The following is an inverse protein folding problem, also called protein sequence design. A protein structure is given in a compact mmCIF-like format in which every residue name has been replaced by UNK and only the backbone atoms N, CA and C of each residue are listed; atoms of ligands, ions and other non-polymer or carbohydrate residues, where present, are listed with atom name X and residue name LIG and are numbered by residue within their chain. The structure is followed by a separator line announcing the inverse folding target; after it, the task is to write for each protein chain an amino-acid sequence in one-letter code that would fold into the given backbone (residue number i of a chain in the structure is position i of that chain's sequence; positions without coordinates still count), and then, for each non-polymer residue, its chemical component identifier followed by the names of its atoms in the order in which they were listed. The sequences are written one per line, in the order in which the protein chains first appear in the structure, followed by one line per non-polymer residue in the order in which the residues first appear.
data_IF_039188332625
#
_entry.id   IF_039188332625
#
_cell.length_a   1.000
_cell.length_b   1.000
_cell.length_c   1.000
_cell.angle_alpha   90.00
_cell.angle_beta   90.00
_cell.angle_gamma   90.00
#
_symmetry.space_group_name_H-M   'P 1'
#
loop_
_entity.id
_entity.type
_entity.pdbx_description
1 polymer ?
#
# COMPACT_ATOMS: atom_id res chain seq x y z
N UNK A 1 39.68 -33.59 34.41
CA UNK A 1 39.59 -33.14 32.92
C UNK A 1 37.64 -33.15 33.16
N UNK A 2 36.76 -31.53 32.39
CA UNK A 2 35.69 -31.77 32.56
C UNK A 2 35.47 -32.33 31.12
N UNK A 3 34.25 -33.81 31.23
CA UNK A 3 33.71 -33.64 29.62
C UNK A 3 32.33 -32.38 29.66
N UNK A 4 33.05 -31.78 28.70
CA UNK A 4 31.83 -30.85 27.85
C UNK A 4 31.08 -31.95 27.06
N UNK A 5 30.26 -32.63 27.01
CA UNK A 5 29.77 -33.73 26.22
C UNK A 5 28.91 -32.62 25.73
N UNK A 6 29.03 -32.88 24.05
CA UNK A 6 28.36 -31.94 23.49
C UNK A 6 27.20 -32.51 22.82
N UNK A 7 25.95 -32.06 23.15
CA UNK A 7 24.92 -32.58 22.79
C UNK A 7 24.69 -32.46 21.54
N UNK A 8 24.06 -34.09 20.99
CA UNK A 8 24.07 -33.89 19.24
C UNK A 8 23.32 -33.40 18.93
N UNK A 9 23.35 -32.43 18.12
CA UNK A 9 21.83 -31.89 16.89
C UNK A 9 21.23 -33.25 16.41
N UNK A 10 20.51 -33.69 16.82
CA UNK A 10 19.74 -34.56 16.05
C UNK A 10 18.48 -34.33 14.94
N UNK A 11 17.82 -34.66 14.59
CA UNK A 11 16.30 -34.68 13.52
C UNK A 11 15.29 -34.12 14.61
N UNK A 12 15.64 -34.85 15.79
CA UNK A 12 14.61 -34.75 16.88
C UNK A 12 14.62 -33.54 17.92
N UNK A 13 16.07 -32.97 18.20
CA UNK A 13 16.63 -31.87 19.10
C UNK A 13 16.25 -31.05 17.96
N UNK A 14 16.47 -30.93 16.42
CA UNK A 14 16.37 -29.88 15.53
C UNK A 14 14.60 -29.48 15.93
N UNK A 15 14.08 -30.70 15.24
CA UNK A 15 12.16 -30.18 16.07
C UNK A 15 11.83 -29.86 16.70
N UNK A 16 12.14 -30.21 18.15
CA UNK A 16 12.52 -29.31 19.28
C UNK A 16 12.28 -27.84 19.31
N UNK A 17 13.68 -27.83 19.06
CA UNK A 17 14.33 -25.90 18.87
C UNK A 17 13.22 -25.16 17.67
N UNK A 18 12.69 -26.14 16.59
CA UNK A 18 11.75 -25.20 15.70
C UNK A 18 10.52 -24.72 16.39
N UNK A 19 10.00 -26.08 16.99
CA UNK A 19 8.86 -25.95 17.89
C UNK A 19 8.77 -24.75 19.07
N UNK A 20 10.09 -24.65 19.59
CA UNK A 20 10.37 -23.47 20.63
C UNK A 20 10.34 -22.39 19.98
N UNK A 21 11.00 -22.16 18.76
CA UNK A 21 11.04 -20.84 17.98
C UNK A 21 9.62 -19.99 17.79
N UNK A 22 8.66 -21.28 16.68
CA UNK A 22 7.42 -20.85 16.70
C UNK A 22 6.52 -20.91 18.13
N UNK A 23 6.95 -21.10 19.50
CA UNK A 23 6.47 -20.86 20.13
C UNK A 23 6.63 -19.19 20.93
N UNK A 24 8.10 -19.47 20.94
CA UNK A 24 8.56 -18.24 21.16
C UNK A 24 7.79 -16.93 20.05
N UNK A 25 8.32 -16.84 19.28
CA UNK A 25 7.73 -16.24 18.02
C UNK A 25 5.72 -15.51 18.14
N UNK A 26 5.06 -16.40 19.05
CA UNK A 26 3.41 -15.95 19.67
C UNK A 26 3.56 -15.55 21.35
N UNK A 27 4.44 -15.89 21.88
CA UNK A 27 4.49 -16.10 22.89
C UNK A 27 5.23 -14.82 23.66
N UNK A 28 6.40 -13.96 22.81
CA UNK A 28 7.29 -13.46 23.15
C UNK A 28 7.24 -12.34 23.95
N UNK A 29 6.22 -11.59 24.47
CA UNK A 29 5.85 -11.03 25.08
C UNK A 29 5.45 -10.66 26.76
N UNK A 30 5.29 -12.38 26.77
CA UNK A 30 4.58 -13.01 28.25
C UNK A 30 6.23 -13.42 29.09
N UNK A 31 6.05 -13.84 30.05
CA UNK A 31 7.26 -14.03 30.69
C UNK A 31 7.96 -15.60 30.56
N UNK A 32 8.96 -15.70 29.96
CA UNK A 32 9.21 -17.12 29.47
C UNK A 32 10.18 -17.42 29.95
N UNK A 33 10.49 -18.68 30.45
CA UNK A 33 11.25 -19.52 31.35
C UNK A 33 12.21 -20.63 30.74
N UNK A 34 13.56 -20.61 30.66
CA UNK A 34 14.55 -21.44 30.11
C UNK A 34 13.71 -22.83 30.60
N UNK A 35 13.34 -23.59 31.85
CA UNK A 35 12.59 -24.41 32.33
C UNK A 35 11.55 -25.11 31.67
N UNK A 36 10.33 -24.02 31.49
CA UNK A 36 9.48 -24.55 30.67
C UNK A 36 9.55 -24.95 29.29
N UNK A 37 11.00 -24.38 28.42
CA UNK A 37 11.19 -24.60 27.09
C UNK A 37 11.81 -25.89 27.04
N UNK A 38 12.29 -25.98 28.40
CA UNK A 38 13.49 -27.24 28.23
C UNK A 38 12.60 -28.73 28.72
N UNK A 39 11.45 -28.56 29.07
CA UNK A 39 10.46 -29.41 29.82
C UNK A 39 9.39 -29.52 28.54
N UNK A 40 9.66 -28.69 27.76
CA UNK A 40 8.52 -29.12 26.47
C UNK A 40 9.13 -29.44 25.72
N UNK A 41 10.79 -29.48 25.45
CA UNK A 41 11.40 -30.49 24.56
C UNK A 41 12.28 -31.76 25.35
N UNK A 42 11.61 -32.32 26.55
CA UNK A 42 11.82 -33.02 27.64
C UNK A 42 13.59 -33.44 27.36
N UNK A 43 14.21 -32.56 27.94
CA UNK A 43 16.05 -31.85 27.88
C UNK A 43 16.16 -31.01 28.93
N UNK A 44 16.89 -31.46 29.73
CA UNK A 44 17.66 -30.90 31.05
C UNK A 44 18.08 -29.00 30.83
N UNK A 45 17.80 -28.20 31.27
CA UNK A 45 17.71 -26.96 31.03
C UNK A 45 18.95 -26.57 30.45
N UNK A 46 20.26 -27.18 30.77
CA UNK A 46 21.32 -27.02 30.82
C UNK A 46 22.30 -27.43 29.08
N UNK A 47 21.76 -28.69 29.22
CA UNK A 47 21.81 -29.06 27.60
C UNK A 47 20.68 -28.03 26.70
N UNK A 48 19.36 -28.42 27.19
CA UNK A 48 18.36 -27.42 26.11
C UNK A 48 19.23 -25.89 25.79
N UNK A 49 19.86 -25.23 26.96
CA UNK A 49 20.52 -23.74 26.42
C UNK A 49 21.24 -24.07 25.34
N UNK A 50 22.46 -25.25 25.85
CA UNK A 50 23.69 -24.91 24.74
C UNK A 50 22.80 -25.72 22.88
N UNK A 51 21.71 -26.92 22.86
CA UNK A 51 21.50 -26.79 22.13
C UNK A 51 20.68 -25.91 21.30
N UNK A 52 19.98 -25.54 21.86
CA UNK A 52 19.64 -24.01 21.16
C UNK A 52 20.23 -22.76 20.89
N UNK A 53 21.61 -22.34 21.81
CA UNK A 53 22.73 -22.01 21.17
C UNK A 53 23.16 -22.51 20.05
N UNK A 54 23.27 -23.64 19.75
CA UNK A 54 23.77 -24.20 18.71
C UNK A 54 23.56 -24.06 17.10
N UNK A 55 21.97 -23.94 18.15
CA UNK A 55 21.02 -24.03 16.16
C UNK A 55 21.12 -22.69 16.00
N UNK A 56 20.47 -22.47 16.75
CA UNK A 56 20.26 -20.58 16.27
C UNK A 56 21.35 -18.93 16.39
N UNK A 57 22.64 -19.75 17.07
CA UNK A 57 23.45 -18.65 17.66
C UNK A 57 23.27 -18.06 18.95
N UNK A 58 22.02 -17.91 19.62
CA UNK A 58 21.64 -17.53 20.93
C UNK A 58 21.16 -18.40 22.06
N UNK A 59 21.24 -18.16 23.00
CA UNK A 59 20.52 -18.44 24.11
C UNK A 59 19.45 -18.11 23.84
N UNK A 60 18.36 -18.77 24.55
CA UNK A 60 16.82 -18.85 24.67
C UNK A 60 16.46 -17.36 25.21
N UNK A 61 17.18 -16.61 25.98
CA UNK A 61 16.34 -15.17 26.97
C UNK A 61 16.72 -14.25 25.81
N UNK A 62 18.27 -14.10 25.06
CA UNK A 62 18.44 -13.42 23.96
C UNK A 62 17.80 -13.47 23.03
N UNK A 63 17.28 -14.68 21.98
CA UNK A 63 16.18 -14.80 21.07
C UNK A 63 14.85 -14.03 21.60
N UNK A 64 14.58 -14.21 22.89
CA UNK A 64 13.68 -13.73 23.19
C UNK A 64 13.75 -11.89 23.08
N UNK A 65 14.65 -11.77 23.64
CA UNK A 65 14.99 -10.23 23.30
C UNK A 65 15.29 -9.73 22.18
N UNK A 66 15.82 -10.64 20.91
CA UNK A 66 15.90 -9.94 20.01
C UNK A 66 14.39 -10.10 18.97
N UNK A 67 13.36 -10.81 19.40
CA UNK A 67 12.10 -11.08 19.07
C UNK A 67 11.35 -9.68 19.37
N UNK A 68 11.32 -9.45 20.88
CA UNK A 68 11.28 -8.00 21.59
C UNK A 68 11.73 -6.87 21.10
N UNK A 69 13.23 -6.87 20.39
CA UNK A 69 13.32 -5.46 20.24
C UNK A 69 12.82 -5.52 18.58
N UNK A 70 12.50 -6.43 17.84
CA UNK A 70 12.85 -6.80 16.46
C UNK A 70 11.42 -5.66 16.60
N UNK A 71 10.11 -6.13 17.65
CA UNK A 71 8.79 -5.95 17.62
C UNK A 71 8.82 -4.19 18.28
N UNK A 72 9.51 -3.87 18.92
CA UNK A 72 9.72 -2.74 19.18
C UNK A 72 10.23 -1.59 18.38
N UNK A 73 10.95 -2.07 17.28
CA UNK A 73 11.25 -1.48 16.16
C UNK A 73 10.02 -1.15 15.57
N UNK A 74 9.55 -1.90 14.80
CA UNK A 74 8.41 -2.08 14.20
C UNK A 74 7.48 -0.77 14.83
N UNK A 75 6.96 -1.29 16.04
CA UNK A 75 5.80 -0.67 16.89
C UNK A 75 6.44 1.22 16.70
N UNK A 76 7.64 1.24 16.83
CA UNK A 76 8.15 2.97 17.29
C UNK A 76 8.02 3.43 15.89
N UNK A 77 8.09 3.08 14.43
CA UNK A 77 8.17 3.75 13.52
C UNK A 77 6.47 3.33 13.09
N UNK A 78 5.46 2.21 13.15
CA UNK A 78 4.57 2.46 12.78
C UNK A 78 3.40 2.15 13.69
N UNK A 79 3.48 2.62 14.93
CA UNK A 79 2.38 3.28 15.83
C UNK A 79 2.55 4.39 16.32
N UNK A 80 1.32 4.95 16.80
CA UNK A 80 1.34 6.26 17.77
C UNK A 80 1.35 6.12 19.16
N UNK A 81 1.89 4.91 19.70
CA UNK A 81 0.93 4.48 21.25
C UNK A 81 3.04 5.27 21.66
N UNK A 82 2.43 5.49 22.90
CA UNK A 82 3.09 6.06 24.18
C UNK A 82 4.40 4.88 24.22
N UNK A 83 5.89 5.34 24.46
CA UNK A 83 6.52 4.74 25.14
C UNK A 83 6.43 3.50 25.51
N UNK A 84 5.94 3.60 26.99
CA UNK A 84 4.93 3.26 27.91
C UNK A 84 4.50 1.93 27.68
N UNK A 85 3.46 2.44 26.26
CA UNK A 85 2.73 0.82 26.28
C UNK A 85 3.39 0.06 25.11
N UNK A 86 4.30 0.99 24.15
CA UNK A 86 5.13 -0.39 23.62
C UNK A 86 5.62 -1.04 24.13
N UNK A 87 6.64 -0.51 25.02
CA UNK A 87 7.39 -1.35 26.03
C UNK A 87 6.74 -2.36 26.87
N UNK A 88 5.33 -2.03 27.17
CA UNK A 88 4.28 -3.18 27.80
C UNK A 88 3.89 -4.42 26.77
N UNK A 89 3.25 -3.68 25.63
CA UNK A 89 2.96 -4.87 24.32
C UNK A 89 4.57 -5.37 24.16
N UNK A 90 5.46 -5.35 24.06
CA UNK A 90 6.67 -6.11 23.82
C UNK A 90 7.19 -6.82 25.02
N UNK A 91 6.43 -6.89 26.03
CA UNK A 91 6.75 -7.65 26.79
C UNK A 91 7.87 -7.19 27.92
N UNK A 92 7.72 -5.77 27.93
CA UNK A 92 8.59 -4.97 29.40
C UNK A 92 7.80 -4.49 30.25
N UNK A 93 7.85 -4.30 31.45
CA UNK A 93 6.46 -3.95 32.76
C UNK A 93 7.19 -2.56 32.99
N UNK A 94 8.50 -2.64 32.79
CA UNK A 94 9.00 -1.05 33.35
C UNK A 94 10.23 -0.27 31.87
N UNK A 95 9.44 0.95 31.75
CA UNK A 95 9.74 1.34 30.18
C UNK A 95 11.55 2.22 30.55
N UNK A 96 12.13 2.26 31.58
CA UNK A 96 13.30 2.45 31.98
C UNK A 96 14.00 1.12 31.67
N UNK A 97 13.92 0.24 31.97
CA UNK A 97 15.00 -1.04 31.17
C UNK A 97 14.11 -1.18 29.99
N UNK A 98 13.33 -1.37 29.82
CA UNK A 98 13.42 -1.08 27.99
C UNK A 98 14.08 -0.06 27.29
N UNK A 99 14.07 0.86 27.87
CA UNK A 99 14.67 2.09 27.12
C UNK A 99 16.56 1.65 26.87
N UNK A 100 16.85 0.94 28.01
CA UNK A 100 18.52 1.01 28.32
C UNK A 100 18.48 -0.81 27.60
N UNK A 101 17.69 -1.35 27.63
CA UNK A 101 17.82 -2.38 26.64
C UNK A 101 17.97 -2.56 24.97
N UNK A 102 16.57 -1.38 24.64
CA UNK A 102 16.56 -0.60 23.01
C UNK A 102 18.03 -0.26 22.78
N UNK A 103 18.63 0.93 23.96
CA UNK A 103 20.12 1.17 23.17
C UNK A 103 20.81 0.26 23.24
N UNK A 104 21.52 -0.47 24.14
CA UNK A 104 22.44 -1.59 24.24
C UNK A 104 22.06 -2.33 22.87
N UNK A 105 20.66 -2.96 22.83
CA UNK A 105 20.43 -3.57 21.00
C UNK A 105 20.97 -3.11 20.13
N UNK A 106 20.16 -1.10 19.73
CA UNK A 106 20.69 -0.75 18.45
C UNK A 106 21.26 0.70 18.89
N UNK A 107 21.99 1.12 19.59
CA UNK A 107 23.15 2.17 20.21
C UNK A 107 22.10 3.46 20.22
N UNK A 108 20.86 3.34 20.18
CA UNK A 108 20.09 4.58 20.47
C UNK A 108 18.81 4.61 21.50
N UNK A 109 18.45 5.40 21.45
CA UNK A 109 17.46 5.35 22.87
C UNK A 109 16.07 5.19 21.37
N UNK A 110 15.23 4.98 21.91
CA UNK A 110 13.55 4.55 21.49
C UNK A 110 13.40 5.86 20.56
N UNK A 111 13.28 6.90 21.32
CA UNK A 111 12.44 8.38 20.75
C UNK A 111 13.59 8.67 19.58
N UNK A 112 15.17 8.64 19.98
CA UNK A 112 15.83 8.89 18.74
C UNK A 112 16.09 7.97 17.80
N UNK A 113 15.99 6.96 17.81
CA UNK A 113 15.07 5.74 16.88
C UNK A 113 13.78 6.09 15.92
N UNK A 114 13.22 6.26 16.18
CA UNK A 114 11.64 7.12 16.02
C UNK A 114 12.03 8.41 14.96
N UNK A 115 12.73 9.55 15.76
CA UNK A 115 12.97 11.05 15.22
C UNK A 115 13.77 10.41 14.01
N UNK A 116 14.93 9.75 14.00
CA UNK A 116 16.04 9.01 12.96
C UNK A 116 15.45 8.47 11.80
N UNK A 117 14.00 7.60 11.90
CA UNK A 117 13.70 7.33 11.07
C UNK A 117 12.63 7.85 10.48
N UNK A 118 11.67 8.36 11.21
CA UNK A 118 10.53 9.19 10.32
C UNK A 118 10.91 10.29 9.20
N UNK A 119 11.96 11.44 9.12
CA UNK A 119 12.44 11.81 8.36
C UNK A 119 13.07 11.85 7.18
N UNK A 120 13.74 10.45 6.78
CA UNK A 120 13.76 9.20 5.73
C UNK A 120 14.43 7.97 5.50
N UNK A 121 12.69 7.88 5.66
CA UNK A 121 12.61 6.48 5.21
C UNK A 121 12.53 5.93 3.94
N UNK A 122 13.79 5.11 4.19
CA UNK A 122 13.54 4.06 2.89
C UNK A 122 12.85 2.74 3.08
N UNK A 123 11.58 3.34 2.15
CA UNK A 123 10.63 2.79 2.05
C UNK A 123 9.95 1.72 0.88
N UNK A 124 9.93 0.60 0.95
CA UNK A 124 9.16 -0.25 -0.48
C UNK A 124 7.88 -0.19 -0.24
N UNK A 125 7.30 0.34 -1.27
CA UNK A 125 5.49 0.68 -1.51
C UNK A 125 5.03 -0.24 -2.45
N UNK A 126 4.77 -1.79 -1.90
CA UNK A 126 3.86 -2.48 -2.78
C UNK A 126 1.98 -1.81 -2.45
N UNK A 127 2.18 -1.03 -2.08
CA UNK A 127 0.65 -0.47 -1.82
C UNK A 127 0.76 1.09 -1.90
N UNK A 128 0.00 1.76 -1.79
CA UNK A 128 -0.05 3.52 -1.60
C UNK A 128 1.02 4.57 -1.93
N UNK A 129 1.67 3.57 -3.18
CA UNK A 129 2.13 4.58 -3.91
C UNK A 129 1.59 5.67 -4.18
N UNK A 130 0.58 6.45 -5.07
CA UNK A 130 0.46 7.73 -4.84
C UNK A 130 0.48 8.95 -3.78
N UNK A 131 -0.03 8.43 -2.89
CA UNK A 131 0.08 9.26 -1.15
C UNK A 131 1.44 9.51 -0.69
N UNK A 132 2.28 8.29 -1.30
CA UNK A 132 3.68 8.32 -1.03
C UNK A 132 4.17 9.58 -1.65
N UNK A 133 3.96 9.05 -2.71
CA UNK A 133 4.37 10.81 -4.04
C UNK A 133 4.03 12.05 -3.72
N UNK A 134 2.40 11.89 -3.43
CA UNK A 134 2.44 13.16 -2.79
C UNK A 134 2.39 14.19 -1.69
N UNK A 135 3.23 13.15 -0.90
CA UNK A 135 4.28 13.56 0.51
C UNK A 135 5.46 13.67 -0.19
N UNK A 136 5.91 13.59 -1.38
CA UNK A 136 7.33 13.96 -1.91
C UNK A 136 8.08 12.93 -0.91
N UNK A 137 7.78 11.35 -1.19
CA UNK A 137 8.37 10.22 -0.30
C UNK A 137 9.02 9.38 -1.37
N UNK A 138 9.64 9.35 -2.17
CA UNK A 138 9.81 8.21 -3.44
C UNK A 138 10.50 7.44 -2.85
N UNK A 139 9.52 5.94 -2.75
CA UNK A 139 9.68 4.75 -2.07
C UNK A 139 11.24 4.05 -3.21
N UNK A 140 11.70 3.63 -2.50
CA UNK A 140 13.13 2.46 -3.31
C UNK A 140 12.60 1.99 -4.38
N UNK A 141 11.80 1.12 -3.92
CA UNK A 141 10.91 0.15 -4.91
C UNK A 141 9.61 -0.05 -5.00
N UNK A 142 9.27 -0.61 -6.16
CA UNK A 142 7.83 -0.83 -6.18
C UNK A 142 6.69 -2.20 -6.51
N UNK A 143 5.73 -2.08 -6.30
CA UNK A 143 5.19 -3.62 -6.59
C UNK A 143 5.79 -3.60 -8.29
N UNK A 144 5.27 -4.39 -9.06
CA UNK A 144 5.76 -5.04 -10.12
C UNK A 144 4.15 -4.41 -10.94
N UNK A 145 3.44 -5.25 -10.43
CA UNK A 145 2.01 -4.52 -11.30
C UNK A 145 1.86 -2.91 -11.19
N UNK A 146 2.36 -2.39 -10.61
CA UNK A 146 2.52 -0.77 -10.73
C UNK A 146 2.99 0.20 -11.90
N UNK A 147 4.44 -1.08 -12.15
CA UNK A 147 5.09 -0.29 -13.63
C UNK A 147 4.35 -0.22 -14.94
N UNK A 148 3.43 -1.26 -14.85
CA UNK A 148 2.40 -1.08 -16.30
C UNK A 148 1.72 -0.07 -16.41
N UNK A 149 1.54 0.94 -15.42
CA UNK A 149 0.28 1.76 -15.11
C UNK A 149 1.05 3.14 -15.04
N UNK A 150 2.56 3.17 -14.80
CA UNK A 150 3.51 4.46 -15.02
C UNK A 150 4.08 4.72 -15.82
N UNK A 151 4.64 6.07 -15.97
CA UNK A 151 5.40 6.46 -17.18
C UNK A 151 7.10 6.11 -16.89
N UNK A 152 8.07 5.88 -17.60
CA UNK A 152 9.09 5.72 -16.98
C UNK A 152 9.81 6.77 -16.50
N UNK A 153 9.29 7.94 -16.44
CA UNK A 153 10.04 9.46 -15.77
C UNK A 153 9.17 9.35 -13.98
N UNK A 154 8.14 8.79 -14.10
CA UNK A 154 7.30 8.48 -12.93
C UNK A 154 7.63 7.41 -12.24
N UNK A 155 8.57 6.48 -12.43
CA UNK A 155 8.95 5.26 -11.73
C UNK A 155 10.82 5.31 -11.79
N UNK A 156 10.97 6.52 -12.18
CA UNK A 156 12.72 6.39 -12.30
C UNK A 156 13.75 6.08 -11.09
N UNK A 157 14.16 5.38 -11.55
CA UNK A 157 14.97 5.30 -9.46
C UNK A 157 14.10 4.37 -9.02
N UNK A 158 13.36 3.78 -9.29
CA UNK A 158 12.70 2.60 -8.01
C UNK A 158 12.66 0.90 -8.50
N UNK A 159 12.86 0.67 -7.79
CA UNK A 159 13.07 -1.09 -8.55
C UNK A 159 11.55 -1.83 -8.59
N UNK A 160 11.98 -2.70 -8.83
CA UNK A 160 10.38 -3.52 -9.29
C UNK A 160 10.15 -4.94 -7.94
N UNK A 161 9.44 -5.10 -7.37
CA UNK A 161 9.88 -6.20 -6.78
C UNK A 161 7.77 -6.94 -6.44
N UNK A 162 8.39 -8.31 -6.86
CA UNK A 162 7.13 -9.12 -7.48
C UNK A 162 7.10 -9.96 -6.18
N UNK A 163 5.62 -11.02 -5.86
CA UNK A 163 5.70 -11.70 -4.74
C UNK A 163 6.87 -13.00 -4.97
N UNK A 164 7.63 -13.01 -5.90
CA UNK A 164 8.83 -14.26 -5.74
C UNK A 164 9.77 -13.96 -4.21
N UNK A 165 10.48 -15.61 -4.67
CA UNK A 165 11.81 -15.49 -3.94
C UNK A 165 12.72 -14.29 -4.60
N UNK A 166 12.71 -14.27 -5.68
CA UNK A 166 13.79 -13.37 -6.12
C UNK A 166 13.29 -11.78 -6.24
N UNK A 167 12.00 -11.29 -6.05
CA UNK A 167 11.60 -9.85 -5.20
C UNK A 167 11.71 -10.17 -3.56
N UNK A 168 11.97 -10.98 -3.04
CA UNK A 168 12.26 -10.79 -1.61
C UNK A 168 13.64 -10.83 -1.96
N UNK A 169 14.32 -11.43 -2.28
CA UNK A 169 16.01 -11.03 -2.06
C UNK A 169 16.53 -9.80 -2.82
N UNK A 170 15.64 -9.45 -3.65
CA UNK A 170 15.93 -7.89 -3.92
C UNK A 170 15.74 -6.42 -3.16
N UNK A 171 14.55 -7.18 -2.11
CA UNK A 171 13.72 -5.96 -1.73
C UNK A 171 14.85 -5.91 0.27
N UNK A 172 15.38 -7.15 0.28
CA UNK A 172 16.80 -7.13 1.37
C UNK A 172 18.03 -6.58 1.12
N UNK A 173 18.46 -6.11 -0.36
CA UNK A 173 19.32 -5.97 -0.85
C UNK A 173 19.32 -4.19 -0.42
N UNK A 174 18.46 -4.00 -0.76
CA UNK A 174 17.69 -2.48 -1.11
C UNK A 174 17.66 -1.78 0.72
N UNK A 175 18.00 -2.57 1.84
CA UNK A 175 17.64 -2.45 3.47
C UNK A 175 16.92 -1.19 3.48
N UNK A 176 15.25 -1.51 3.37
CA UNK A 176 14.25 -0.88 3.59
C UNK A 176 14.53 -0.80 5.20
N UNK A 177 13.44 0.49 4.95
CA UNK A 177 12.97 0.98 6.81
C UNK A 177 11.73 0.45 7.17
N UNK A 178 10.93 0.28 6.13
CA UNK A 178 9.72 -0.01 6.11
C UNK A 178 9.18 -0.53 4.73
N UNK A 179 8.38 -1.37 5.15
CA UNK A 179 7.63 -2.39 3.86
C UNK A 179 6.42 -1.76 3.40
N UNK A 180 5.59 -1.21 2.76
CA UNK A 180 4.30 -0.96 2.65
C UNK A 180 3.50 -2.06 1.70
N UNK A 181 2.89 -3.13 2.41
CA UNK A 181 2.08 -4.28 1.78
C UNK A 181 0.28 -3.83 1.48
N UNK A 182 -0.05 -4.20 0.44
CA UNK A 182 -1.81 -4.75 0.17
C UNK A 182 -1.78 -5.72 1.20
N UNK A 183 -3.70 -4.99 1.41
CA UNK A 183 -4.09 -6.23 1.87
C UNK A 183 -4.55 -7.60 1.69
N UNK A 184 -3.97 -8.08 0.54
CA UNK A 184 -4.25 -8.84 -0.23
C UNK A 184 -2.90 -9.85 -0.47
N UNK A 185 -1.81 -9.43 0.59
CA UNK A 185 -0.66 -9.77 0.72
C UNK A 185 -0.41 -11.37 1.45
N UNK A 186 -0.03 -12.64 0.24
CA UNK A 186 -0.35 -13.61 1.41
C UNK A 186 0.59 -13.73 2.61
N UNK A 187 -0.01 -14.51 3.32
CA UNK A 187 0.59 -14.72 4.51
C UNK A 187 2.53 -15.35 5.01
N UNK A 188 2.52 -15.77 4.25
CA UNK A 188 3.78 -16.40 3.59
C UNK A 188 4.80 -15.27 3.21
N UNK A 189 4.57 -14.39 2.63
CA UNK A 189 5.10 -13.30 1.91
C UNK A 189 5.57 -12.40 2.95
N UNK A 190 4.18 -12.14 3.70
CA UNK A 190 4.49 -10.76 4.50
C UNK A 190 5.80 -11.65 5.33
N UNK A 191 5.44 -12.58 5.86
CA UNK A 191 6.34 -12.70 7.05
C UNK A 191 7.71 -13.02 6.36
N UNK A 192 8.36 -13.01 5.49
CA UNK A 192 9.54 -12.89 4.69
C UNK A 192 9.99 -11.52 4.28
N UNK A 193 8.76 -10.87 4.22
CA UNK A 193 9.09 -9.58 3.92
C UNK A 193 9.20 -8.79 5.22
N UNK A 194 8.73 -9.65 6.37
CA UNK A 194 8.60 -8.53 8.04
C UNK A 194 10.31 -8.89 8.77
N UNK A 195 10.90 -10.14 7.25
CA UNK A 195 12.26 -10.40 8.50
C UNK A 195 13.08 -9.54 7.96
N UNK A 196 12.47 -8.55 6.92
CA UNK A 196 13.90 -7.62 5.98
C UNK A 196 13.40 -6.39 6.79
N UNK A 197 12.54 -5.56 6.85
CA UNK A 197 12.06 -4.69 7.69
C UNK A 197 10.41 -4.79 8.22
N UNK A 198 10.16 -4.23 9.08
CA UNK A 198 8.36 -3.85 9.31
C UNK A 198 7.94 -3.67 8.11
N UNK A 199 6.68 -4.72 7.79
CA UNK A 199 6.01 -4.67 6.94
C UNK A 199 4.35 -4.46 7.33
N UNK A 200 3.56 -3.39 6.67
CA UNK A 200 2.72 -2.73 7.29
C UNK A 200 1.77 -2.64 5.92
N UNK A 201 0.65 -3.20 6.38
CA UNK A 201 -0.67 -3.04 5.96
C UNK A 201 -1.30 -1.96 6.19
N UNK A 202 -1.55 -0.82 4.96
CA UNK A 202 -2.20 0.56 5.32
C UNK A 202 -3.56 0.25 4.54
N UNK A 203 -4.69 -0.57 5.40
CA UNK A 203 -6.11 -0.58 5.08
C UNK A 203 -6.60 0.62 5.62
N UNK A 204 -6.85 1.60 4.25
CA UNK A 204 -7.58 2.69 4.73
C UNK A 204 -9.53 2.08 4.32
N UNK A 205 -10.04 2.61 4.99
CA UNK A 205 -12.23 2.12 4.61
C UNK A 205 -12.06 3.91 3.85
N UNK A 206 -11.25 4.85 4.27
CA UNK A 206 -12.09 6.16 3.97
C UNK A 206 -11.41 6.45 2.55
N UNK A 207 -11.70 7.84 2.06
CA UNK A 207 -11.77 7.88 1.34
C UNK A 207 -10.12 8.21 0.79
N UNK A 208 -9.78 9.27 -0.43
CA UNK A 208 -8.65 9.17 -1.07
C UNK A 208 -7.70 9.83 0.21
N UNK A 209 -8.65 11.39 0.47
CA UNK A 209 -8.21 12.34 1.86
C UNK A 209 -7.90 11.59 2.70
N UNK A 210 -8.24 10.98 3.70
CA UNK A 210 -8.35 9.74 4.58
C UNK A 210 -7.48 9.24 4.62
N UNK A 211 -6.71 8.36 3.24
CA UNK A 211 -5.65 7.62 3.40
C UNK A 211 -4.91 8.28 3.17
N UNK A 212 -4.31 10.10 2.92
CA UNK A 212 -3.23 10.72 2.65
C UNK A 212 -2.98 10.69 3.95
N UNK A 213 -4.24 11.32 4.84
CA UNK A 213 -3.73 11.38 6.46
C UNK A 213 -2.89 10.01 6.67
N UNK A 214 -3.82 8.89 6.89
CA UNK A 214 -2.88 7.82 7.23
C UNK A 214 -1.45 7.83 6.95
N UNK A 215 -1.25 7.66 5.93
CA UNK A 215 0.52 8.01 5.08
C UNK A 215 0.78 8.84 5.53
N UNK A 216 0.45 10.30 5.54
CA UNK A 216 1.31 11.12 6.41
C UNK A 216 1.47 11.03 8.01
N UNK A 217 0.89 10.64 8.73
CA UNK A 217 0.85 10.08 10.22
C UNK A 217 2.64 9.59 10.21
N UNK A 218 1.95 7.93 9.13
CA UNK A 218 3.00 6.62 9.23
C UNK A 218 4.47 7.18 9.20
N UNK A 219 4.16 8.30 7.93
CA UNK A 219 5.64 8.52 7.47
C UNK A 219 6.15 9.91 8.15
N UNK A 220 5.32 10.52 9.10
CA UNK A 220 5.39 11.96 9.71
C UNK A 220 5.30 13.08 8.95
N UNK A 221 5.01 12.98 7.91
CA UNK A 221 4.70 14.10 7.21
C UNK A 221 3.28 14.84 7.05
N UNK A 222 2.66 15.34 8.13
CA UNK A 222 1.63 15.95 8.47
C UNK A 222 1.83 17.27 7.41
N UNK A 223 3.15 18.23 7.77
CA UNK A 223 3.46 19.14 6.83
C UNK A 223 2.61 19.31 5.81
N UNK A 224 3.81 18.34 5.07
CA UNK A 224 3.66 17.84 3.69
C UNK A 224 2.10 17.68 3.00
N UNK A 225 1.65 16.87 3.72
CA UNK A 225 0.03 16.87 3.74
C UNK A 225 -0.71 17.98 3.69
N UNK A 226 -0.63 18.93 4.29
CA UNK A 226 -1.50 20.44 4.59
C UNK A 226 -0.82 21.09 3.44
N UNK A 227 0.21 20.98 2.85
CA UNK A 227 1.12 22.02 2.03
C UNK A 227 0.40 21.01 0.48
N UNK A 228 0.06 19.94 0.40
CA UNK A 228 -0.03 19.20 -0.41
C UNK A 228 -1.75 19.17 -1.12
N UNK A 229 -2.36 19.73 0.35
CA UNK A 229 -3.80 19.61 0.49
C UNK A 229 -4.15 21.27 -0.32
N UNK A 230 -3.61 22.41 0.59
CA UNK A 230 -3.25 23.58 -0.05
C UNK A 230 -3.47 23.98 -0.89
N UNK A 231 -2.64 23.06 -1.91
CA UNK A 231 -2.07 23.33 -3.22
C UNK A 231 -3.08 22.67 -4.05
N UNK A 232 -3.75 21.70 -4.07
CA UNK A 232 -4.50 20.91 -4.38
C UNK A 232 -6.08 21.80 -4.35
N UNK A 233 -6.00 22.25 -3.48
CA UNK A 233 -7.58 22.95 -3.25
C UNK A 233 -7.75 24.04 -3.71
N UNK A 234 -6.80 24.79 -4.21
CA UNK A 234 -6.08 26.19 -4.75
C UNK A 234 -5.90 25.78 -6.47
N UNK A 235 -5.45 24.82 -6.93
CA UNK A 235 -5.66 24.43 -8.53
C UNK A 235 -6.96 23.98 -8.53
N UNK A 236 -7.82 23.19 -7.55
CA UNK A 236 -9.39 22.58 -8.01
C UNK A 236 -10.14 23.93 -8.59
N UNK A 237 -10.41 25.02 -7.43
CA UNK A 237 -10.86 26.24 -7.46
C UNK A 237 -10.76 26.89 -8.90
N UNK A 238 -9.49 27.13 -9.15
CA UNK A 238 -8.55 28.10 -10.58
C UNK A 238 -9.22 26.75 -11.54
N UNK A 239 -9.37 25.44 -11.69
CA UNK A 239 -10.07 24.94 -12.73
C UNK A 239 -11.29 24.85 -12.71
N UNK A 240 -12.15 24.90 -11.39
CA UNK A 240 -13.47 25.03 -11.36
C UNK A 240 -13.87 26.23 -11.89
N UNK A 241 -13.37 27.76 -11.73
CA UNK A 241 -13.70 28.84 -12.10
C UNK A 241 -13.76 28.81 -13.81
N UNK A 242 -12.30 28.25 -14.41
CA UNK A 242 -12.72 28.50 -15.35
C UNK A 242 -13.31 27.31 -16.02
N UNK A 243 -13.71 26.32 -15.77
CA UNK A 243 -14.37 25.24 -16.78
C UNK A 243 -16.24 25.31 -16.44
N UNK A 244 -16.33 25.81 -15.05
CA UNK A 244 -17.43 25.13 -14.68
C UNK A 244 -18.78 26.12 -15.48
N UNK A 245 -18.13 27.64 -15.56
CA UNK A 245 -19.77 28.53 -16.68
C UNK A 245 -19.46 27.89 -17.88
N UNK A 246 -18.60 26.82 -18.27
CA UNK A 246 -19.05 26.48 -19.79
C UNK A 246 -19.31 24.99 -19.39
N UNK A 247 -19.44 24.81 -18.44
CA UNK A 247 -20.62 23.23 -18.44
C UNK A 247 -21.87 23.47 -18.11
N UNK A 248 -22.91 22.94 -18.58
CA UNK A 248 -24.45 22.71 -18.76
C UNK A 248 -24.64 22.34 -17.29
N UNK A 249 -25.85 22.96 -16.68
CA UNK A 249 -25.87 22.76 -15.06
C UNK A 249 -26.57 21.64 -14.55
N UNK A 250 -27.14 20.73 -16.00
CA UNK A 250 -27.49 19.67 -16.02
C UNK A 250 -26.75 17.99 -16.98
N UNK A 251 -25.28 18.82 -17.41
CA UNK A 251 -24.57 18.14 -18.06
C UNK A 251 -23.92 16.77 -17.48
N UNK A 252 -24.17 15.63 -18.07
CA UNK A 252 -23.67 14.28 -17.72
C UNK A 252 -22.36 13.93 -18.34
N UNK A 253 -21.57 13.45 -17.35
CA UNK A 253 -20.34 12.61 -17.55
C UNK A 253 -20.16 11.55 -16.53
N UNK A 254 -19.83 10.49 -18.20
CA UNK A 254 -19.56 8.69 -17.55
C UNK A 254 -18.15 8.55 -18.44
N UNK A 255 -17.70 7.45 -17.08
CA UNK A 255 -16.52 7.24 -16.92
C UNK A 255 -16.41 5.78 -17.19
N UNK A 256 -15.27 5.30 -18.35
CA UNK A 256 -15.31 3.61 -18.65
C UNK A 256 -13.82 3.45 -18.53
N UNK A 257 -13.79 1.86 -18.50
CA UNK A 257 -12.75 1.92 -18.00
C UNK A 257 -12.44 0.14 -19.07
N UNK A 258 -11.65 0.41 -20.01
CA UNK A 258 -11.65 -1.16 -20.57
C UNK A 258 -10.29 -1.85 -20.11
N UNK A 259 -10.91 -3.07 -19.19
CA UNK A 259 -9.96 -3.97 -18.70
C UNK A 259 -10.04 -5.36 -19.60
N UNK A 260 -9.03 -5.80 -20.30
CA UNK A 260 -8.74 -7.09 -20.77
C UNK A 260 -10.09 -7.11 -21.92
N UNK A 261 -10.72 -8.17 -21.87
CA UNK A 261 -12.18 -7.86 -22.52
C UNK A 261 -13.36 -7.22 -22.47
N UNK A 262 -13.06 -6.51 -21.22
CA UNK A 262 -14.58 -6.03 -20.00
C UNK A 262 -14.19 -4.65 -20.03
N UNK A 263 -15.58 -4.36 -19.86
CA UNK A 263 -15.65 -2.47 -20.30
C UNK A 263 -16.39 -2.85 -18.60
N UNK A 264 -16.17 -1.41 -17.88
CA UNK A 264 -16.16 -1.06 -16.40
C UNK A 264 -16.55 0.37 -16.18
N UNK A 265 -16.90 0.47 -15.75
CA UNK A 265 -17.94 2.30 -15.36
C UNK A 265 -17.05 2.43 -13.52
N UNK A 266 -16.45 3.59 -13.58
CA UNK A 266 -15.88 4.40 -12.41
C UNK A 266 -17.10 5.11 -11.92
N UNK A 267 -17.27 4.74 -10.43
CA UNK A 267 -17.60 5.69 -9.76
C UNK A 267 -17.61 6.86 -9.62
N UNK A 268 -18.53 7.66 -9.16
CA UNK A 268 -18.43 9.38 -9.30
C UNK A 268 -17.23 9.96 -7.86
N UNK A 269 -17.30 9.19 -6.49
CA UNK A 269 -16.55 8.82 -5.81
C UNK A 269 -14.64 9.29 -5.95
N UNK A 270 -14.78 8.06 -7.27
CA UNK A 270 -13.46 7.35 -7.51
C UNK A 270 -12.88 8.44 -8.42
N UNK A 271 -14.16 9.81 -8.97
CA UNK A 271 -13.35 10.69 -10.07
C UNK A 271 -13.58 12.25 -9.75
N UNK A 272 -13.06 12.56 -8.27
CA UNK A 272 -14.14 13.75 -7.86
C UNK A 272 -13.62 14.84 -8.68
N UNK A 273 -12.31 14.96 -9.54
CA UNK A 273 -12.02 16.08 -10.06
C UNK A 273 -13.34 16.37 -11.22
N UNK A 274 -13.99 15.11 -11.47
CA UNK A 274 -14.95 15.45 -13.19
C UNK A 274 -15.93 15.29 -12.47
N UNK A 275 -16.58 14.83 -11.21
CA UNK A 275 -17.95 15.16 -10.69
C UNK A 275 -18.35 16.32 -9.51
N UNK A 276 -16.98 16.56 -9.00
CA UNK A 276 -17.28 17.43 -7.47
C UNK A 276 -16.44 18.79 -7.60
N UNK A 277 -15.22 18.82 -9.06
CA UNK A 277 -14.60 20.04 -9.48
C UNK A 277 -15.34 20.78 -10.28
N UNK A 278 -15.39 20.25 -11.61
CA UNK A 278 -16.20 20.12 -12.57
C UNK A 278 -17.50 20.28 -12.67
N UNK A 279 -17.87 19.60 -11.86
CA UNK A 279 -19.36 19.84 -11.69
C UNK A 279 -20.57 18.47 -12.64
N UNK A 280 -19.98 17.59 -13.48
CA UNK A 280 -20.91 17.17 -14.08
C UNK A 280 -22.02 16.42 -13.32
N UNK A 281 -23.08 16.13 -13.92
CA UNK A 281 -23.87 15.45 -13.08
C UNK A 281 -23.83 13.44 -13.31
N UNK A 282 -24.32 12.92 -12.63
CA UNK A 282 -23.95 11.49 -12.92
C UNK A 282 -25.66 11.22 -13.77
N UNK A 283 -25.19 10.47 -14.84
CA UNK A 283 -26.36 9.84 -15.42
C UNK A 283 -27.02 8.72 -14.33
N UNK A 284 -28.68 8.88 -14.72
CA UNK A 284 -29.35 8.02 -14.16
C UNK A 284 -29.11 6.77 -14.12
N UNK A 285 -28.89 5.57 -15.18
CA UNK A 285 -28.68 4.81 -15.68
C UNK A 285 -27.40 4.29 -14.36
N UNK A 286 -25.99 5.33 -14.59
CA UNK A 286 -24.97 4.72 -13.37
C UNK A 286 -25.79 5.10 -12.18
N UNK A 287 -26.40 5.82 -11.88
CA UNK A 287 -27.28 6.12 -10.17
C UNK A 287 -28.21 4.77 -9.67
N UNK A 288 -28.87 3.99 -10.95
CA UNK A 288 -29.39 2.94 -10.45
C UNK A 288 -28.51 1.68 -10.49
N UNK A 289 -27.45 1.54 -11.38
CA UNK A 289 -26.30 0.43 -10.86
C UNK A 289 -25.82 0.37 -9.83
N UNK A 290 -25.70 1.79 -8.94
CA UNK A 290 -24.71 2.16 -8.21
C UNK A 290 -25.55 1.88 -6.16
N UNK A 291 -26.92 1.86 -6.82
CA UNK A 291 -28.01 1.41 -6.12
C UNK A 291 -28.05 -0.08 -5.86
N UNK A 292 -28.17 -0.79 -6.82
CA UNK A 292 -28.25 -2.53 -7.01
C UNK A 292 -26.80 -3.06 -6.55
N UNK A 293 -25.75 -2.50 -7.08
CA UNK A 293 -24.34 -3.06 -7.08
C UNK A 293 -23.39 -2.43 -6.09
N UNK A 294 -22.61 -2.92 -5.32
CA UNK A 294 -22.08 -2.84 -4.58
C UNK A 294 -20.24 -2.99 -4.99
N UNK A 295 -19.96 -4.17 -5.92
CA UNK A 295 -18.86 -4.44 -6.66
C UNK A 295 -18.71 -3.84 -7.81
N UNK A 296 -17.56 -3.98 -9.06
CA UNK A 296 -16.96 -3.43 -9.77
C UNK A 296 -18.35 -3.43 -11.04
N UNK A 297 -18.74 -2.31 -11.68
CA UNK A 297 -20.04 -1.76 -12.20
C UNK A 297 -19.47 -2.47 -13.69
N UNK A 298 -19.98 -3.57 -13.92
CA UNK A 298 -19.59 -4.07 -15.07
C UNK A 298 -20.93 -3.75 -16.28
N UNK A 299 -20.49 -3.41 -17.72
CA UNK A 299 -21.16 -2.81 -18.56
C UNK A 299 -21.19 -4.03 -19.78
N UNK A 300 -22.19 -4.71 -19.98
CA UNK A 300 -21.94 -5.81 -21.68
C UNK A 300 -22.05 -4.98 -22.80
N UNK A 301 -20.92 -4.84 -23.67
CA UNK A 301 -21.11 -3.79 -24.50
C UNK A 301 -21.51 -4.03 -25.84
N UNK A 302 -23.14 -4.99 -25.41
CA UNK A 302 -24.36 -4.70 -26.07
C UNK A 302 -25.35 -4.25 -25.67
N UNK A 303 -25.31 -3.27 -24.48
CA UNK A 303 -25.94 -2.63 -23.75
C UNK A 303 -25.49 -1.30 -23.23
N UNK A 304 -24.25 -0.82 -24.39
CA UNK A 304 -23.30 0.50 -23.70
C UNK A 304 -24.57 2.00 -24.43
N UNK A 305 -25.34 1.75 -25.28
CA UNK A 305 -26.63 2.73 -25.78
C UNK A 305 -27.37 3.15 -24.12
N UNK A 306 -27.34 2.03 -23.16
CA UNK A 306 -28.14 2.50 -21.95
C UNK A 306 -27.26 3.06 -20.79
N UNK A 307 -26.05 3.55 -21.54
CA UNK A 307 -25.36 4.29 -20.97
C UNK A 307 -24.85 5.86 -21.18
N UNK A 308 -25.73 6.16 -22.12
CA UNK A 308 -25.56 7.43 -22.89
C UNK A 308 -25.12 8.76 -22.04
N UNK A 309 -24.49 9.33 -22.53
CA UNK A 309 -24.20 10.76 -21.59
C UNK A 309 -24.00 12.22 -22.28
N UNK A 310 -23.75 13.38 -21.60
CA UNK A 310 -23.33 14.15 -22.46
C UNK A 310 -21.35 14.32 -22.73
N UNK A 311 -20.75 13.74 -21.83
CA UNK A 311 -19.59 13.57 -21.71
C UNK A 311 -19.58 12.23 -21.65
N UNK A 312 -18.33 11.38 -22.62
CA UNK A 312 -17.79 10.35 -22.66
C UNK A 312 -16.49 10.35 -21.96
N UNK A 313 -15.62 10.00 -21.20
CA UNK A 313 -14.56 9.37 -20.20
C UNK A 313 -14.14 8.32 -20.73
N UNK A 314 -13.25 7.64 -21.21
CA UNK A 314 -12.32 6.35 -20.84
C UNK A 314 -11.19 6.24 -21.06
N UNK A 315 -10.57 5.33 -20.31
CA UNK A 315 -9.47 4.56 -20.20
C UNK A 315 -9.33 3.43 -20.51
N UNK A 316 -8.35 3.10 -21.70
CA UNK A 316 -8.04 2.03 -22.36
C UNK A 316 -6.26 1.67 -21.80
N UNK A 317 -6.50 0.61 -20.74
CA UNK A 317 -5.07 0.50 -20.12
C UNK A 317 -3.90 -0.44 -21.32
N UNK A 318 -3.15 -0.90 -21.04
CA UNK A 318 -1.90 -1.82 -21.64
C UNK A 318 -2.37 -3.20 -21.11
N UNK A 319 -3.42 -3.88 -20.68
CA UNK A 319 -3.34 -4.81 -20.70
C UNK A 319 -4.02 -5.75 -21.66
N UNK A 320 -3.56 -7.24 -22.17
CA UNK A 320 -3.63 -7.70 -23.39
C UNK A 320 -5.10 -7.73 -23.38
N UNK A 321 -5.59 -7.55 -24.75
CA UNK A 321 -7.33 -7.58 -25.05
C UNK A 321 -8.13 -6.54 -24.92
N UNK A 322 -7.11 -5.19 -24.33
CA UNK A 322 -8.08 -3.94 -23.88
C UNK A 322 -7.73 -2.63 -25.09
N UNK A 323 -6.82 -3.14 -26.05
CA UNK A 323 -6.59 -2.31 -26.79
C UNK A 323 -8.17 -3.12 -28.20
N UNK A 324 -7.74 -4.27 -28.37
CA UNK A 324 -8.82 -4.76 -29.19
C UNK A 324 -10.46 -4.78 -28.65
N UNK A 325 -10.77 -4.26 -27.48
CA UNK A 325 -11.87 -3.96 -26.85
C UNK A 325 -12.03 -2.68 -26.84
N UNK A 326 -11.31 -1.90 -26.93
CA UNK A 326 -11.89 -0.49 -27.42
C UNK A 326 -11.78 -0.54 -28.56
N UNK A 327 -11.41 -1.12 -29.62
CA UNK A 327 -11.17 -0.74 -31.16
C UNK A 327 -13.11 -1.31 -31.44
N UNK A 328 -13.25 -2.52 -30.83
CA UNK A 328 -14.31 -3.07 -30.99
C UNK A 328 -15.27 -2.09 -30.53
N UNK A 329 -15.72 -1.06 -29.38
CA UNK A 329 -16.14 -0.37 -28.65
C UNK A 329 -16.49 0.81 -29.56
N UNK A 330 -15.59 1.69 -30.09
CA UNK A 330 -15.31 2.63 -31.25
C UNK A 330 -16.09 2.04 -32.66
N UNK A 331 -15.94 1.10 -33.19
CA UNK A 331 -16.25 0.47 -34.25
C UNK A 331 -18.22 -0.35 -34.35
N UNK A 332 -18.53 -0.13 -32.93
CA UNK A 332 -19.72 -0.54 -32.33
C UNK A 332 -20.94 0.36 -33.88
N UNK A 333 -21.68 -0.56 -34.20
CA UNK A 333 -22.48 0.34 -34.91
C UNK A 333 -23.64 1.49 -34.15
N UNK A 334 -23.98 1.11 -32.73
CA UNK A 334 -24.07 2.04 -31.85
C UNK A 334 -23.51 3.23 -31.56
N UNK A 335 -22.19 3.14 -31.50
CA UNK A 335 -21.19 3.87 -30.84
C UNK A 335 -21.45 5.63 -31.18
N UNK A 336 -21.79 5.33 -33.11
CA UNK A 336 -22.13 6.51 -33.43
C UNK A 336 -23.81 7.61 -32.77
N UNK A 337 -24.47 6.55 -32.08
CA UNK A 337 -25.78 7.42 -31.26
C UNK A 337 -25.69 7.55 -30.29
N UNK A 338 -24.54 8.16 -29.60
CA UNK A 338 -24.47 8.49 -28.69
C UNK A 338 -24.37 9.93 -28.51
N UNK A 339 -24.64 10.65 -27.38
CA UNK A 339 -24.79 12.11 -27.36
C UNK A 339 -23.44 12.66 -27.47
N UNK A 340 -22.50 12.17 -26.27
CA UNK A 340 -21.18 12.36 -26.27
C UNK A 340 -20.04 12.40 -27.79
N UNK A 341 -21.01 11.46 -28.76
CA UNK A 341 -19.24 10.85 -29.98
C UNK A 341 -20.41 12.07 -30.74
N UNK A 342 -21.34 12.00 -31.27
CA UNK A 342 -22.25 13.05 -31.92
C UNK A 342 -21.63 14.41 -31.78
N UNK A 343 -21.35 14.71 -30.55
CA UNK A 343 -21.06 15.77 -30.33
C UNK A 343 -19.51 16.46 -29.91
N UNK A 344 -19.01 15.52 -30.52
CA UNK A 344 -17.18 15.62 -30.39
C UNK A 344 -16.78 15.36 -29.03
N UNK A 345 -17.39 14.86 -27.71
CA UNK A 345 -17.47 15.29 -26.45
C UNK A 345 -16.46 13.80 -26.43
N UNK A 346 -16.13 12.76 -26.73
CA UNK A 346 -15.44 12.22 -26.38
C UNK A 346 -14.10 11.93 -25.56
N UNK A 347 -13.25 11.65 -24.62
CA UNK A 347 -11.88 11.96 -24.22
C UNK A 347 -11.55 10.55 -23.66
N UNK A 348 -9.76 10.63 -24.57
CA UNK A 348 -9.19 9.48 -23.93
C UNK A 348 -8.38 10.15 -22.30
N UNK A 349 -9.06 8.90 -21.25
CA UNK A 349 -8.10 9.37 -20.03
C UNK A 349 -6.62 8.76 -20.34
N UNK A 350 -5.64 9.53 -19.63
CA UNK A 350 -4.73 8.49 -19.47
C UNK A 350 -4.63 7.69 -17.82
N UNK A 351 -4.20 6.40 -17.96
CA UNK A 351 -3.99 5.19 -17.37
C UNK A 351 -3.39 5.44 -16.17
N UNK A 352 -2.33 6.70 -15.84
CA UNK A 352 -2.06 6.91 -14.75
C UNK A 352 -2.89 7.91 -14.07
N UNK A 353 -3.72 8.92 -14.39
CA UNK A 353 -4.72 9.47 -13.80
C UNK A 353 -5.99 8.72 -13.13
N UNK A 354 -5.35 7.29 -13.29
CA UNK A 354 -6.86 6.52 -12.42
C UNK A 354 -5.84 5.83 -11.58
N UNK A 355 -4.64 6.25 -11.31
CA UNK A 355 -4.42 5.05 -9.81
C UNK A 355 -4.20 5.23 -8.65
N UNK A 356 -4.19 4.01 -8.24
CA UNK A 356 -4.60 4.55 -6.43
C UNK A 356 -3.87 4.95 -6.09
N UNK A 357 -4.46 6.19 -5.13
CA UNK A 357 -3.74 7.40 -4.08
C UNK A 357 -3.50 8.90 -4.59
N UNK A 358 -4.17 9.44 -4.02
CA UNK A 358 -4.64 10.46 -4.33
C UNK A 358 -3.43 11.94 -5.11
N UNK A 359 -2.34 11.00 -5.69
CA UNK A 359 -1.82 12.25 -6.83
C UNK A 359 -1.98 12.10 -7.75
N UNK A 360 -3.24 10.83 -8.04
CA UNK A 360 -3.58 10.88 -9.34
C UNK A 360 -4.67 12.02 -9.91
N UNK A 361 -5.06 13.07 -8.96
CA UNK A 361 -6.05 13.88 -8.61
C UNK A 361 -4.92 14.88 -9.16
N UNK A 362 -4.01 15.04 -8.89
CA UNK A 362 -3.18 16.28 -9.04
C UNK A 362 -2.87 16.41 -10.38
N UNK A 363 -2.97 15.41 -10.99
CA UNK A 363 -2.30 15.03 -12.50
C UNK A 363 -3.56 14.84 -13.21
N UNK A 364 -4.73 14.65 -12.90
CA UNK A 364 -5.91 14.73 -13.78
C UNK A 364 -5.91 16.19 -13.19
N UNK A 365 -5.90 17.18 -12.24
CA UNK A 365 -6.08 18.82 -12.16
C UNK A 365 -5.21 19.57 -13.40
N UNK A 366 -3.79 19.05 -13.53
CA UNK A 366 -2.88 19.56 -14.42
C UNK A 366 -3.11 19.36 -16.14
N UNK A 367 -3.67 18.12 -16.21
CA UNK A 367 -3.99 18.03 -17.71
C UNK A 367 -5.42 18.13 -18.42
N UNK A 368 -6.25 18.00 -16.80
CA UNK A 368 -7.75 18.36 -17.59
C UNK A 368 -8.14 19.10 -18.64
N UNK A 369 -7.44 20.61 -18.16
CA UNK A 369 -7.70 21.64 -19.21
C UNK A 369 -7.34 20.97 -20.76
N UNK A 370 -5.85 20.62 -20.62
CA UNK A 370 -6.07 19.89 -22.24
C UNK A 370 -6.87 19.37 -23.15
N UNK A 371 -7.00 18.27 -21.76
CA UNK A 371 -7.93 16.90 -22.59
C UNK A 371 -9.23 17.29 -22.98
N UNK A 372 -9.70 18.35 -22.11
CA UNK A 372 -11.39 19.00 -22.59
C UNK A 372 -10.85 20.00 -23.45
N UNK A 373 -10.03 20.75 -23.40
CA UNK A 373 -10.08 21.48 -25.17
C UNK A 373 -9.50 20.96 -25.96
N UNK A 374 -9.11 20.34 -26.57
CA UNK A 374 -8.44 18.97 -27.18
C UNK A 374 -9.74 17.40 -27.94
N UNK A 375 -10.90 17.66 -27.21
CA UNK A 375 -12.06 16.66 -27.49
C UNK A 375 -11.46 16.91 -29.26
N UNK A 376 -12.30 15.38 -29.43
CA UNK A 376 -11.94 14.81 -30.58
C UNK A 376 -13.21 15.66 -31.61
N UNK A 377 -12.89 16.72 -32.79
CA UNK A 377 -13.26 17.23 -33.92
C UNK A 377 -13.59 16.13 -34.42
#
# INVERSE_FOLDING_TARGET
MSRTDIFPVTKHSLRAVQETIAYLERAYSQNITIEQLAKQANIGSWQYRQLFRRITGFNPNEFVTELRMKRAKELLIVSQQRLSEIARTVGYEDEYYFNRRFKKSTGMSPRQYMRSKKSNLRIIALSNFGDMMALGSQPLAVDHHLINWLDQEQISGMASIDGSLSGVERAAVLKPDLIVVNAYTPQELLAELSHIAPAVHLESKGSMFQHLNEVAVLLGKRQEEKLWLDRYAAKARQIREQWLPTIGREETAIFFHVVGEQLYLYRPQEMPVIYEVLGFKTPLKLKQLMAECEARLFVPLESFLEYDADRIFIVCGQMQGARETFEKLLAHPEWRQLTAVQSGRVYIFKESWTLDGIIALEWQLDGISELLAGGQR
#
